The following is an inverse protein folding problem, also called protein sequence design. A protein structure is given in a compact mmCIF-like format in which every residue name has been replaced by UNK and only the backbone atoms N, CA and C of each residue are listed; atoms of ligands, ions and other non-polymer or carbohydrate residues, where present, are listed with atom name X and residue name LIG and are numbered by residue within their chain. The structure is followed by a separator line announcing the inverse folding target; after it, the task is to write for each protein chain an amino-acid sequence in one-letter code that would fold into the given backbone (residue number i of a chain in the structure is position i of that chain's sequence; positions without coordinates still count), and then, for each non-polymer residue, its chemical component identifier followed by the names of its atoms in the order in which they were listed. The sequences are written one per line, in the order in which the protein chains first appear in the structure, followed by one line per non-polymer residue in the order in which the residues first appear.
data_IF_839153352623
#
_entry.id   IF_839153352623
#
_cell.length_a   1.000
_cell.length_b   1.000
_cell.length_c   1.000
_cell.angle_alpha   90.00
_cell.angle_beta   90.00
_cell.angle_gamma   90.00
#
_symmetry.space_group_name_H-M   'P 1'
#
loop_
_entity.id
_entity.type
_entity.pdbx_description
1 polymer ?
#
# COMPACT_ATOMS: atom_id res chain seq x y z
N UNK A 1 36.50 -8.67 -9.10
CA UNK A 1 35.88 -9.60 -7.80
C UNK A 1 35.99 -9.05 -6.53
N UNK A 2 36.76 -8.25 -6.09
CA UNK A 2 36.48 -7.75 -4.16
C UNK A 2 34.90 -7.20 -4.14
N UNK A 3 34.24 -6.37 -4.93
CA UNK A 3 33.45 -5.74 -4.92
C UNK A 3 32.01 -6.44 -4.92
N UNK A 4 31.78 -7.51 -5.56
CA UNK A 4 30.66 -8.99 -5.99
C UNK A 4 30.50 -9.74 -4.55
N UNK A 5 32.38 -9.85 -4.07
CA UNK A 5 31.70 -10.44 -2.90
C UNK A 5 31.32 -9.37 -1.41
N UNK A 6 31.61 -8.30 -1.79
CA UNK A 6 30.87 -7.56 -0.34
C UNK A 6 29.49 -7.30 -0.70
N UNK A 7 29.29 -7.20 -2.03
CA UNK A 7 27.72 -7.26 -2.20
C UNK A 7 26.80 -7.94 -1.59
N UNK A 8 27.52 -9.23 -2.09
CA UNK A 8 26.98 -10.44 -1.52
C UNK A 8 27.34 -10.94 -0.10
N UNK A 9 27.88 -10.47 0.57
CA UNK A 9 28.01 -10.54 1.87
C UNK A 9 27.52 -10.09 2.47
N UNK A 10 26.91 -8.99 2.59
CA UNK A 10 25.91 -7.63 2.30
C UNK A 10 24.67 -7.95 2.95
N UNK A 11 23.86 -8.30 1.56
CA UNK A 11 23.03 -9.25 0.97
C UNK A 11 22.82 -10.64 2.22
N UNK A 12 23.73 -11.11 2.20
CA UNK A 12 23.77 -12.62 3.30
C UNK A 12 22.95 -11.98 4.79
N UNK A 13 23.77 -11.40 4.91
CA UNK A 13 24.06 -10.16 6.14
C UNK A 13 22.64 -9.63 6.41
N UNK A 14 22.08 -9.10 5.27
CA UNK A 14 20.83 -8.41 5.62
C UNK A 14 19.71 -9.14 6.17
N UNK A 15 19.28 -10.40 4.78
CA UNK A 15 18.86 -11.33 4.78
C UNK A 15 19.14 -12.27 6.30
N UNK A 16 20.21 -12.33 6.31
CA UNK A 16 19.94 -13.31 8.13
C UNK A 16 19.34 -12.20 9.43
N UNK A 17 19.96 -10.82 8.92
CA UNK A 17 18.71 -9.87 10.04
C UNK A 17 17.20 -9.74 9.83
N UNK A 18 17.36 -9.93 8.98
CA UNK A 18 15.45 -9.57 8.45
C UNK A 18 14.63 -11.13 9.48
N UNK A 19 16.04 -12.42 9.04
CA UNK A 19 15.23 -13.58 9.43
C UNK A 19 15.40 -13.62 11.16
N UNK A 20 16.21 -13.35 11.56
CA UNK A 20 16.29 -13.11 13.43
C UNK A 20 15.87 -12.47 13.72
N UNK A 21 14.97 -10.62 12.88
CA UNK A 21 13.81 -10.15 13.52
C UNK A 21 12.77 -10.96 13.37
N UNK A 22 12.51 -10.99 12.30
CA UNK A 22 11.12 -11.84 12.46
C UNK A 22 10.83 -13.08 12.99
N UNK A 23 11.85 -13.22 13.92
CA UNK A 23 11.54 -14.88 14.87
C UNK A 23 11.51 -13.94 16.31
N UNK A 24 11.46 -12.68 16.42
CA UNK A 24 11.40 -12.34 17.60
C UNK A 24 9.89 -12.12 18.29
N UNK A 25 9.17 -11.97 17.07
CA UNK A 25 8.19 -12.24 17.88
C UNK A 25 7.49 -13.42 18.55
N UNK A 26 8.04 -14.35 18.48
CA UNK A 26 8.01 -16.21 19.34
C UNK A 26 8.14 -14.76 20.61
N UNK A 27 9.00 -14.38 21.07
CA UNK A 27 9.05 -13.94 22.18
C UNK A 27 7.61 -13.76 23.37
N UNK A 28 6.37 -13.38 22.63
CA UNK A 28 5.85 -13.07 22.54
C UNK A 28 4.45 -14.00 23.20
N UNK A 29 4.68 -15.44 23.15
CA UNK A 29 4.36 -16.65 22.60
C UNK A 29 3.47 -16.95 23.74
N UNK A 30 2.17 -16.60 24.20
CA UNK A 30 2.16 -17.21 25.92
C UNK A 30 1.34 -15.77 26.49
N UNK A 31 1.81 -14.80 25.98
CA UNK A 31 0.83 -13.42 26.29
C UNK A 31 -0.76 -13.58 26.52
N UNK A 32 -1.23 -12.64 27.08
CA UNK A 32 -2.77 -12.91 26.78
C UNK A 32 -3.61 -12.41 25.49
N UNK A 33 -3.05 -11.32 25.14
CA UNK A 33 -2.50 -10.47 23.88
C UNK A 33 -1.63 -11.16 22.92
N UNK A 34 -1.53 -11.97 22.80
CA UNK A 34 -0.41 -12.18 21.74
C UNK A 34 -0.79 -11.57 20.15
N UNK A 35 -2.34 -11.76 20.04
CA UNK A 35 -2.56 -11.41 18.26
C UNK A 35 -1.90 -9.49 18.20
N UNK A 36 -2.59 -9.24 19.07
CA UNK A 36 -2.55 -7.84 19.29
C UNK A 36 -1.17 -7.60 19.15
N UNK A 37 -0.08 -8.32 20.26
CA UNK A 37 1.07 -7.89 20.54
C UNK A 37 2.00 -8.07 18.97
N UNK A 38 1.75 -8.87 17.99
CA UNK A 38 2.07 -9.53 16.53
C UNK A 38 1.67 -8.75 15.91
N UNK A 39 0.81 -7.94 16.25
CA UNK A 39 0.49 -7.06 15.36
C UNK A 39 0.85 -5.57 15.24
N UNK A 40 1.29 -5.48 16.79
CA UNK A 40 2.07 -4.14 17.18
C UNK A 40 3.56 -4.51 16.15
N UNK A 41 4.43 -6.22 16.74
CA UNK A 41 5.40 -6.33 16.40
C UNK A 41 5.63 -5.89 14.93
N UNK A 42 4.89 -6.86 13.95
CA UNK A 42 4.95 -6.06 12.29
C UNK A 42 4.74 -5.28 12.30
N UNK A 43 4.05 -3.81 12.75
CA UNK A 43 3.96 -2.70 12.62
C UNK A 43 5.24 -1.72 12.80
N UNK A 44 6.11 -2.36 13.70
CA UNK A 44 7.11 -2.17 14.27
C UNK A 44 8.39 -2.13 13.06
N UNK A 45 8.32 -3.75 12.79
CA UNK A 45 9.31 -4.16 12.00
C UNK A 45 8.80 -3.75 10.52
N UNK A 46 7.70 -3.01 9.93
CA UNK A 46 7.59 -1.91 8.84
C UNK A 46 8.26 -1.10 8.97
N UNK A 47 7.98 -0.12 9.93
CA UNK A 47 8.81 1.13 10.43
C UNK A 47 10.17 1.03 9.99
N UNK A 48 10.65 0.00 10.53
CA UNK A 48 11.90 -0.27 10.33
C UNK A 48 12.57 -0.88 9.21
N UNK A 49 11.52 -1.51 8.11
CA UNK A 49 12.19 -1.66 7.25
C UNK A 49 12.21 -0.11 6.09
N UNK A 50 11.81 0.66 6.45
CA UNK A 50 11.45 2.16 6.03
C UNK A 50 12.50 3.42 6.68
N UNK A 51 12.73 3.10 7.71
CA UNK A 51 13.82 3.35 8.34
C UNK A 51 15.31 3.15 7.98
N UNK A 52 15.26 1.77 7.43
CA UNK A 52 16.04 1.24 7.13
C UNK A 52 16.69 1.94 5.37
N UNK A 53 15.60 2.04 4.60
CA UNK A 53 15.88 2.50 3.38
C UNK A 53 16.26 4.23 3.66
N UNK A 54 16.22 5.17 4.87
CA UNK A 54 16.02 6.33 4.61
C UNK A 54 17.39 6.57 5.32
N UNK A 55 18.16 5.54 6.21
CA UNK A 55 19.94 5.09 6.65
C UNK A 55 20.90 4.78 5.34
N UNK A 56 20.14 4.19 4.11
CA UNK A 56 20.98 3.60 2.72
C UNK A 56 21.08 4.84 2.36
N UNK A 57 20.00 5.64 2.11
CA UNK A 57 19.78 6.96 1.64
C UNK A 57 20.93 8.36 1.85
N UNK A 58 20.64 8.36 3.37
CA UNK A 58 21.49 9.09 4.01
C UNK A 58 22.89 8.65 4.35
N UNK A 59 23.38 7.74 3.83
CA UNK A 59 24.76 7.20 4.18
C UNK A 59 25.35 6.90 2.75
N UNK A 60 24.53 6.77 1.44
CA UNK A 60 24.77 7.52 0.35
C UNK A 60 25.12 8.56 0.23
N UNK A 61 24.32 9.66 0.75
CA UNK A 61 24.68 11.06 0.35
C UNK A 61 25.55 11.56 1.43
N UNK A 62 26.19 11.26 2.74
CA UNK A 62 26.99 10.90 3.31
C UNK A 62 28.28 10.81 2.24
N UNK A 63 28.35 9.71 1.85
CA UNK A 63 29.39 8.86 0.76
C UNK A 63 30.11 9.88 -0.58
N UNK A 64 28.86 10.61 -0.61
CA UNK A 64 29.01 11.46 -2.27
C UNK A 64 29.97 12.82 -1.39
N UNK A 65 29.88 13.17 -0.36
CA UNK A 65 31.00 14.52 0.37
C UNK A 65 30.05 15.52 0.08
N UNK A 66 29.03 15.66 -0.70
CA UNK A 66 28.62 16.80 -1.30
C UNK A 66 27.73 17.48 -0.07
N UNK A 67 27.66 19.04 -0.10
CA UNK A 67 27.05 19.82 0.90
C UNK A 67 25.86 19.63 0.27
N UNK A 68 24.65 19.01 1.39
CA UNK A 68 23.06 19.03 1.33
C UNK A 68 22.79 20.80 1.01
N UNK A 69 21.52 21.31 0.08
CA UNK A 69 21.25 22.24 0.00
C UNK A 69 20.10 22.83 1.86
N UNK A 70 19.86 23.87 1.93
CA UNK A 70 18.87 23.79 2.91
C UNK A 70 17.65 23.36 2.99
N UNK A 71 17.25 23.19 1.57
CA UNK A 71 15.83 22.18 1.75
C UNK A 71 15.67 20.44 1.85
N UNK A 72 17.09 20.11 1.14
CA UNK A 72 17.60 19.04 1.31
C UNK A 72 17.69 18.39 2.91
N UNK A 73 18.50 19.62 3.81
CA UNK A 73 18.65 19.25 5.68
C UNK A 73 17.18 19.23 5.99
N UNK A 74 16.68 19.98 5.87
CA UNK A 74 15.22 20.30 6.46
C UNK A 74 14.07 19.05 6.22
N UNK A 75 14.16 18.57 4.87
CA UNK A 75 13.58 17.26 4.32
C UNK A 75 13.64 16.02 5.54
N UNK A 76 15.17 15.80 5.79
CA UNK A 76 16.09 14.77 6.11
C UNK A 76 15.60 15.47 7.62
N UNK A 77 15.92 16.19 8.48
CA UNK A 77 15.90 15.85 9.93
C UNK A 77 13.80 16.26 9.88
N UNK A 78 12.82 16.89 9.04
CA UNK A 78 11.82 16.26 9.11
C UNK A 78 11.48 15.13 9.04
N UNK A 79 12.02 14.03 8.64
CA UNK A 79 12.02 12.35 8.44
C UNK A 79 12.49 11.84 9.89
N UNK A 80 13.84 12.54 10.23
CA UNK A 80 14.36 11.99 11.65
C UNK A 80 13.55 12.35 12.52
N UNK A 81 12.53 13.66 12.65
CA UNK A 81 11.41 13.72 13.69
C UNK A 81 10.07 12.72 13.46
N UNK A 82 9.60 12.79 12.29
CA UNK A 82 8.91 11.65 12.20
C UNK A 82 8.99 9.58 12.76
N UNK A 83 10.13 9.88 12.40
CA UNK A 83 10.67 8.45 12.71
C UNK A 83 10.43 8.28 13.98
N UNK A 84 10.85 9.54 15.28
CA UNK A 84 10.93 9.60 16.44
C UNK A 84 9.23 9.34 16.68
N UNK A 85 8.58 10.60 16.13
CA UNK A 85 7.52 10.39 16.58
C UNK A 85 6.51 8.68 16.18
N UNK A 86 6.79 8.09 15.14
CA UNK A 86 6.41 6.86 14.75
C UNK A 86 6.79 5.58 15.69
N UNK A 87 8.34 5.81 16.44
CA UNK A 87 9.12 5.22 17.19
C UNK A 87 8.18 4.98 19.11
N UNK A 88 7.79 6.49 19.08
CA UNK A 88 7.40 6.89 20.34
C UNK A 88 5.34 6.18 20.10
N UNK A 89 4.88 6.28 19.21
CA UNK A 89 3.97 5.75 19.07
C UNK A 89 3.53 4.12 19.19
N UNK A 90 4.34 3.48 18.50
CA UNK A 90 4.67 2.19 18.43
C UNK A 90 5.02 1.29 20.04
N UNK A 91 5.01 2.22 21.08
CA UNK A 91 5.14 1.52 22.35
C UNK A 91 6.69 0.91 22.47
N UNK A 92 7.54 1.45 21.44
CA UNK A 92 8.78 0.56 21.32
C UNK A 92 9.45 0.32 22.41
N UNK A 93 9.55 0.66 23.80
CA UNK A 93 10.37 0.29 25.08
C UNK A 93 9.40 -1.17 25.43
N UNK A 94 8.12 -1.17 25.64
CA UNK A 94 7.32 -2.65 25.69
C UNK A 94 8.29 -3.81 25.32
N UNK A 95 8.00 -3.15 23.92
CA UNK A 95 8.45 -4.45 22.77
C UNK A 95 9.70 -5.13 23.20
N UNK A 96 11.29 -3.93 23.49
CA UNK A 96 12.39 -3.67 22.97
C UNK A 96 13.03 -4.88 24.54
N UNK A 97 11.92 -4.34 26.07
CA UNK A 97 12.06 -5.00 26.98
C UNK A 97 11.49 -6.71 27.12
N UNK A 98 10.14 -6.49 26.47
CA UNK A 98 10.02 -8.67 26.24
C UNK A 98 10.99 -8.99 24.83
N UNK A 99 11.44 -8.51 24.24
CA UNK A 99 12.06 -9.39 22.99
C UNK A 99 13.54 -8.60 23.43
N UNK A 100 14.33 -9.04 23.87
CA UNK A 100 15.44 -8.74 24.65
C UNK A 100 16.84 -8.43 23.52
N UNK A 101 16.69 -8.80 22.37
CA UNK A 101 17.57 -9.05 21.63
C UNK A 101 17.23 -8.31 20.34
N UNK A 102 15.81 -7.27 20.23
CA UNK A 102 15.49 -7.20 19.60
C UNK A 102 16.17 -5.20 19.27
N UNK A 103 16.63 -4.52 20.47
CA UNK A 103 17.64 -3.59 20.62
C UNK A 103 18.58 -3.94 19.46
N UNK A 104 19.26 -5.37 20.21
CA UNK A 104 20.95 -5.54 19.61
C UNK A 104 20.61 -5.47 17.95
N UNK A 105 19.26 -6.05 17.49
CA UNK A 105 19.19 -6.65 15.79
C UNK A 105 18.53 -4.89 15.15
N UNK A 106 18.31 -4.28 16.00
CA UNK A 106 17.58 -2.98 14.88
C UNK A 106 19.27 -2.03 15.03
N UNK A 107 20.12 -2.33 15.88
CA UNK A 107 21.56 -1.58 15.96
C UNK A 107 22.32 -2.57 14.57
N UNK A 108 21.98 -3.74 14.31
CA UNK A 108 22.86 -4.48 13.13
C UNK A 108 22.23 -4.32 11.85
N UNK A 109 21.04 -3.85 11.79
CA UNK A 109 20.43 -3.30 11.18
C UNK A 109 20.75 -2.07 10.53
N UNK A 110 20.33 -0.85 10.99
CA UNK A 110 21.07 0.42 11.05
C UNK A 110 22.28 0.05 10.39
N UNK A 111 23.86 -0.44 10.86
CA UNK A 111 24.87 -0.70 10.36
C UNK A 111 25.01 -1.12 9.21
N UNK A 112 23.83 -2.30 9.15
CA UNK A 112 24.14 -2.69 7.55
C UNK A 112 23.11 -1.95 6.62
N UNK A 113 22.56 -0.74 6.60
CA UNK A 113 22.19 0.21 6.09
C UNK A 113 23.15 1.07 5.71
N UNK A 114 23.89 1.65 7.04
CA UNK A 114 25.16 2.56 6.81
C UNK A 114 25.66 1.77 5.52
N UNK A 115 26.26 0.25 6.07
CA UNK A 115 27.35 0.01 4.64
C UNK A 115 26.74 -0.21 3.15
N UNK A 116 25.31 -0.49 3.34
CA UNK A 116 24.22 -0.72 1.97
C UNK A 116 24.72 0.77 1.12
N UNK A 117 24.60 2.22 2.02
CA UNK A 117 24.59 3.30 1.42
C UNK A 117 25.99 3.45 0.73
N UNK A 118 27.24 3.35 1.53
CA UNK A 118 28.17 3.00 1.02
C UNK A 118 28.51 2.01 -0.26
N UNK A 119 28.27 0.94 -0.22
CA UNK A 119 28.49 0.48 -1.21
C UNK A 119 27.37 0.66 -2.75
N UNK A 120 26.41 0.74 -2.86
CA UNK A 120 26.00 2.12 -3.74
C UNK A 120 26.88 2.77 -4.07
N UNK A 121 27.48 3.96 -3.56
CA UNK A 121 27.80 4.48 -3.94
C UNK A 121 29.47 4.39 -4.47
N UNK A 122 29.92 3.13 -3.70
CA UNK A 122 31.68 2.43 -4.39
C UNK A 122 31.28 1.64 -5.92
N UNK A 123 29.63 1.56 -6.10
CA UNK A 123 29.72 0.76 -7.64
C UNK A 123 29.15 1.71 -8.18
N UNK A 124 29.51 3.22 -7.88
CA UNK A 124 28.94 4.34 -8.74
C UNK A 124 27.12 4.02 -9.44
N UNK A 125 26.49 3.35 -8.34
CA UNK A 125 24.86 3.90 -8.44
C UNK A 125 24.46 4.72 -7.98
N UNK A 126 24.21 5.31 -9.28
CA UNK A 126 23.06 6.71 -9.16
C UNK A 126 21.87 6.53 -8.48
N UNK A 127 21.68 7.21 -7.31
CA UNK A 127 19.99 7.62 -7.08
C UNK A 127 19.73 8.00 -7.91
N UNK A 128 18.64 8.15 -9.06
CA UNK A 128 17.67 9.21 -10.18
C UNK A 128 17.89 10.45 -9.22
N UNK A 129 17.76 11.44 -9.70
CA UNK A 129 17.27 12.90 -9.12
C UNK A 129 15.95 12.72 -8.64
N UNK A 130 15.63 13.01 -7.50
CA UNK A 130 14.24 13.51 -7.40
C UNK A 130 14.22 14.78 -7.24
N UNK A 131 13.89 15.06 -8.49
CA UNK A 131 13.27 15.85 -9.08
C UNK A 131 11.61 16.43 -8.97
N UNK A 132 11.55 17.67 -8.34
CA UNK A 132 10.10 17.56 -8.23
C UNK A 132 9.28 17.60 -9.42
N UNK A 133 8.67 16.15 -8.76
CA UNK A 133 8.22 15.55 -10.05
C UNK A 133 8.69 14.69 -11.22
N UNK A 134 9.16 14.08 -10.71
CA UNK A 134 9.23 12.60 -11.78
C UNK A 134 10.02 11.20 -10.44
N UNK A 135 8.84 10.92 -11.09
CA UNK A 135 8.65 8.95 -10.54
C UNK A 135 10.15 8.16 -11.03
N UNK A 136 10.77 7.63 -9.68
CA UNK A 136 11.67 6.79 -10.57
C UNK A 136 11.66 5.31 -10.82
N UNK A 137 11.67 4.97 -12.21
CA UNK A 137 12.06 4.00 -12.79
C UNK A 137 12.98 3.22 -12.80
N UNK A 138 13.29 2.07 -12.19
CA UNK A 138 14.07 1.44 -12.32
C UNK A 138 14.30 0.20 -13.40
N UNK A 139 15.41 0.19 -14.33
CA UNK A 139 15.43 -0.34 -15.41
C UNK A 139 16.79 -0.80 -16.10
N UNK A 140 16.64 -2.24 -16.40
CA UNK A 140 17.60 -2.73 -17.34
C UNK A 140 17.90 -4.26 -17.02
N UNK A 141 17.21 -5.00 -18.04
CA UNK A 141 17.84 -5.56 -19.01
C UNK A 141 16.88 -6.89 -19.38
N UNK A 142 16.81 -6.66 -20.83
CA UNK A 142 17.84 -6.11 -21.83
C UNK A 142 16.49 -5.60 -23.38
N UNK A 143 17.14 -5.08 -24.95
CA UNK A 143 16.43 -5.23 -25.49
C UNK A 143 15.72 -6.50 -26.78
N UNK A 144 15.13 -6.04 -27.37
CA UNK A 144 15.39 -6.21 -29.20
C UNK A 144 14.59 -4.98 -29.83
N UNK A 145 14.87 -4.97 -30.78
CA UNK A 145 14.55 -3.40 -32.09
C UNK A 145 13.29 -3.95 -32.56
N UNK A 146 12.42 -2.94 -32.76
CA UNK A 146 11.62 -2.40 -33.55
C UNK A 146 10.95 -1.68 -34.31
N UNK A 147 11.75 -0.54 -34.98
CA UNK A 147 11.38 0.75 -36.05
C UNK A 147 10.30 1.71 -35.28
N UNK A 148 10.14 2.93 -35.68
CA UNK A 148 9.73 3.82 -35.56
C UNK A 148 8.50 4.74 -35.78
N UNK A 149 7.34 5.04 -35.25
CA UNK A 149 6.21 5.69 -35.93
C UNK A 149 5.73 7.39 -34.85
N UNK A 150 6.29 7.92 -35.46
CA UNK A 150 5.14 9.52 -35.62
C UNK A 150 4.82 10.25 -34.21
N UNK A 151 5.42 11.56 -34.30
CA UNK A 151 4.52 12.46 -33.49
C UNK A 151 3.34 13.10 -33.30
N UNK A 152 2.29 13.09 -32.36
CA UNK A 152 1.31 13.67 -32.19
C UNK A 152 1.47 15.36 -32.14
N UNK A 153 1.03 15.97 -32.75
CA UNK A 153 0.60 17.68 -32.80
C UNK A 153 -0.30 18.11 -31.36
N UNK A 154 0.37 18.87 -30.51
CA UNK A 154 -0.16 19.86 -29.97
C UNK A 154 -1.90 20.00 -29.46
N UNK A 155 -2.82 19.12 -28.62
CA UNK A 155 -4.02 19.13 -28.89
C UNK A 155 -4.43 20.38 -27.38
N UNK A 156 -5.68 21.46 -27.07
CA UNK A 156 -5.85 22.57 -26.82
C UNK A 156 -6.60 21.45 -25.21
N UNK A 157 -6.75 22.56 -24.60
CA UNK A 157 -6.70 22.64 -23.05
C UNK A 157 -8.73 21.96 -23.04
N UNK A 158 -8.90 21.04 -22.36
CA UNK A 158 -10.34 20.12 -22.36
C UNK A 158 -11.54 21.58 -21.94
N UNK A 159 -12.35 21.08 -22.44
CA UNK A 159 -14.16 21.85 -22.13
C UNK A 159 -14.44 20.98 -20.97
N UNK A 160 -15.53 21.89 -20.14
CA UNK A 160 -16.37 21.27 -19.10
C UNK A 160 -17.22 19.77 -19.27
N UNK A 161 -16.68 18.65 -19.05
CA UNK A 161 -17.24 17.41 -19.19
C UNK A 161 -17.98 17.00 -18.20
N UNK A 162 -19.15 16.64 -18.11
CA UNK A 162 -19.71 16.42 -17.30
C UNK A 162 -19.31 14.81 -16.66
N UNK A 163 -18.93 14.35 -15.67
CA UNK A 163 -18.62 13.17 -15.61
C UNK A 163 -19.81 11.92 -15.27
N UNK A 164 -19.87 10.98 -15.64
CA UNK A 164 -20.94 9.91 -14.83
C UNK A 164 -20.65 9.62 -13.59
N UNK A 165 -21.91 9.30 -13.19
CA UNK A 165 -21.56 8.89 -12.29
C UNK A 165 -20.91 7.29 -12.06
N UNK A 166 -20.01 6.91 -10.86
CA UNK A 166 -19.43 5.50 -10.98
C UNK A 166 -20.39 4.66 -11.14
N UNK A 167 -21.37 4.70 -9.96
CA UNK A 167 -22.71 3.76 -9.49
C UNK A 167 -22.86 3.10 -11.04
N UNK A 168 -23.34 3.95 -12.20
CA UNK A 168 -23.64 3.34 -13.48
C UNK A 168 -22.22 3.05 -14.83
N UNK A 169 -21.02 2.84 -14.13
CA UNK A 169 -19.78 2.42 -14.86
C UNK A 169 -20.23 0.77 -14.99
N UNK A 170 -19.86 -0.14 -16.32
CA UNK A 170 -18.85 -0.72 -16.47
C UNK A 170 -18.22 -1.27 -15.76
N UNK A 171 -18.36 -2.72 -15.30
CA UNK A 171 -16.63 -3.75 -14.70
C UNK A 171 -16.10 -3.55 -15.71
N UNK A 172 -14.68 -4.07 -15.18
CA UNK A 172 -13.69 -4.75 -16.52
C UNK A 172 -12.76 -4.71 -15.80
N UNK A 173 -12.14 -6.21 -16.34
CA UNK A 173 -10.41 -7.10 -15.62
C UNK A 173 -9.74 -5.20 -15.51
N UNK A 174 -9.89 -4.11 -16.40
CA UNK A 174 -9.15 -2.96 -16.60
C UNK A 174 -9.37 -2.23 -14.80
N UNK A 175 -10.84 -2.42 -14.66
CA UNK A 175 -10.87 -1.83 -13.19
C UNK A 175 -10.47 -2.50 -12.34
N UNK A 176 -10.90 -3.69 -12.19
CA UNK A 176 -9.75 -4.76 -11.32
C UNK A 176 -8.32 -4.28 -11.14
N UNK A 177 -7.78 -3.84 -12.24
CA UNK A 177 -6.40 -4.03 -12.01
C UNK A 177 -5.91 -2.62 -11.71
N UNK A 178 -6.93 -1.56 -12.13
CA UNK A 178 -6.28 0.15 -11.71
C UNK A 178 -6.77 -0.79 -9.45
N UNK A 179 -7.45 -1.22 -9.25
CA UNK A 179 -7.64 -1.47 -7.66
C UNK A 179 -6.60 -2.08 -7.24
N UNK A 180 -6.36 -2.78 -8.06
CA UNK A 180 -4.45 -3.85 -7.60
C UNK A 180 -3.70 -2.90 -7.77
N UNK A 181 -3.60 -2.31 -8.89
CA UNK A 181 -2.27 -1.51 -8.88
C UNK A 181 -2.07 -0.52 -7.82
N UNK A 182 -3.53 0.54 -7.35
CA UNK A 182 -3.71 1.17 -6.30
C UNK A 182 -3.09 0.38 -4.98
N UNK A 183 -3.55 -1.02 -4.46
CA UNK A 183 -3.32 -1.22 -3.42
C UNK A 183 -1.22 -1.70 -3.69
N UNK A 184 -1.61 -1.77 -4.65
CA UNK A 184 0.22 -2.18 -4.79
C UNK A 184 1.39 -1.08 -4.53
N UNK A 185 0.65 -0.29 -4.87
CA UNK A 185 1.56 1.88 -4.62
C UNK A 185 2.05 1.20 -2.84
N UNK A 186 3.28 1.54 -3.40
CA UNK A 186 4.77 2.14 -2.34
C UNK A 186 4.06 3.46 -1.57
N UNK A 187 3.55 4.16 -1.82
CA UNK A 187 2.52 5.49 -1.22
C UNK A 187 1.75 4.47 0.37
N UNK A 188 2.33 4.68 1.18
CA UNK A 188 1.89 4.28 2.56
C UNK A 188 0.71 5.23 2.87
N UNK A 189 0.31 6.64 2.38
CA UNK A 189 -0.87 7.46 2.43
C UNK A 189 -2.27 6.32 1.79
N UNK A 190 -3.08 6.05 2.41
CA UNK A 190 -4.41 6.18 1.84
C UNK A 190 -5.03 7.13 1.23
N UNK A 191 -5.06 8.12 1.27
CA UNK A 191 -5.54 9.41 0.76
C UNK A 191 -5.02 9.27 -0.69
N UNK A 192 -3.84 9.01 -0.53
CA UNK A 192 -2.86 8.80 -2.72
C UNK A 192 -3.34 7.56 -3.02
N UNK A 193 -3.29 6.34 -2.44
CA UNK A 193 -4.07 5.62 -3.41
C UNK A 193 -5.26 5.70 -3.57
N UNK A 194 -6.22 6.45 -2.81
CA UNK A 194 -7.32 6.86 -2.97
C UNK A 194 -7.71 7.96 -4.33
N UNK A 195 -6.31 8.88 -3.86
CA UNK A 195 -6.56 9.97 -5.52
C UNK A 195 -6.18 8.71 -6.62
N UNK A 196 -5.61 8.34 -6.90
CA UNK A 196 -5.07 7.64 -7.95
C UNK A 196 -5.93 6.56 -8.31
N UNK A 197 -6.65 6.12 -7.47
CA UNK A 197 -8.42 5.25 -8.04
C UNK A 197 -9.16 6.31 -8.56
N UNK A 198 -9.46 7.70 -8.05
CA UNK A 198 -10.40 8.80 -8.05
C UNK A 198 -9.79 9.10 -9.68
N UNK A 199 -8.62 9.49 -9.71
CA UNK A 199 -7.89 9.86 -11.23
C UNK A 199 -8.21 9.06 -12.46
N UNK A 200 -7.59 7.39 -12.06
CA UNK A 200 -7.66 6.92 -13.03
C UNK A 200 -9.28 6.08 -13.64
N UNK A 201 -10.19 6.35 -12.69
CA UNK A 201 -11.62 6.25 -13.18
C UNK A 201 -11.86 7.34 -13.80
N UNK A 202 -11.60 8.47 -13.54
CA UNK A 202 -12.17 9.24 -14.28
C UNK A 202 -11.45 9.68 -15.24
N UNK A 203 -10.20 9.17 -15.54
CA UNK A 203 -9.25 9.49 -17.06
C UNK A 203 -9.25 8.05 -18.30
N UNK A 204 -9.32 7.00 -17.75
CA UNK A 204 -10.12 5.90 -18.17
C UNK A 204 -11.21 5.78 -18.74
N UNK A 205 -12.45 5.93 -17.76
CA UNK A 205 -13.42 5.85 -18.05
C UNK A 205 -14.29 6.97 -17.89
N UNK A 206 -14.74 7.80 -17.88
CA UNK A 206 -14.93 9.08 -17.99
C UNK A 206 -15.70 9.21 -16.60
N UNK A 207 -15.89 8.59 -15.77
CA UNK A 207 -16.62 8.54 -14.37
C UNK A 207 -16.12 8.85 -12.74
N UNK A 208 -16.88 9.85 -12.32
CA UNK A 208 -16.38 10.36 -11.24
C UNK A 208 -16.56 8.94 -10.11
N UNK A 209 -15.80 9.00 -9.44
CA UNK A 209 -16.08 8.25 -7.90
C UNK A 209 -15.83 9.03 -6.89
N UNK A 210 -16.67 8.73 -5.76
CA UNK A 210 -16.57 9.23 -4.57
C UNK A 210 -15.52 9.03 -3.59
N UNK A 211 -14.76 9.66 -2.87
CA UNK A 211 -14.07 8.69 -1.96
C UNK A 211 -13.99 7.82 -0.80
N UNK A 212 -15.64 7.74 -0.71
CA UNK A 212 -16.29 6.52 -0.03
C UNK A 212 -16.95 5.47 -0.92
N UNK A 213 -16.74 5.10 -2.23
CA UNK A 213 -16.81 4.09 -3.03
C UNK A 213 -15.17 3.84 -3.01
N UNK A 214 -14.28 4.62 -3.23
CA UNK A 214 -13.01 3.82 -3.23
C UNK A 214 -12.39 3.48 -1.99
N UNK A 215 -12.88 3.81 -0.68
CA UNK A 215 -12.29 3.33 0.25
C UNK A 215 -13.17 1.86 0.15
N UNK A 216 -14.18 1.68 -0.32
CA UNK A 216 -15.20 0.46 -0.29
C UNK A 216 -14.64 -0.61 -1.20
N UNK A 217 -14.37 -0.37 -2.05
CA UNK A 217 -13.27 -0.56 -3.37
C UNK A 217 -12.17 -1.54 -2.48
N UNK A 218 -11.39 -0.72 -1.75
CA UNK A 218 -9.89 -0.97 -1.14
C UNK A 218 -10.94 -2.20 0.10
N UNK A 219 -11.71 -1.94 0.97
CA UNK A 219 -12.73 -3.42 1.55
C UNK A 219 -12.71 -4.63 1.00
N UNK A 220 -13.37 -4.31 -0.31
CA UNK A 220 -13.87 -5.65 -1.16
C UNK A 220 -12.76 -6.26 -1.70
N UNK A 221 -11.61 -5.62 -1.97
CA UNK A 221 -10.38 -6.37 -3.22
C UNK A 221 -9.61 -7.04 -2.15
N UNK A 222 -9.30 -6.29 -1.02
CA UNK A 222 -7.94 -6.56 -0.46
C UNK A 222 -8.28 -7.08 1.22
N UNK A 223 -9.14 -6.91 2.05
CA UNK A 223 -9.67 -6.64 3.09
C UNK A 223 -10.74 -8.08 3.49
N UNK A 224 -11.81 -7.84 2.75
CA UNK A 224 -13.32 -8.60 2.58
C UNK A 224 -13.38 -9.64 2.15
N UNK A 225 -12.15 -10.12 1.24
CA UNK A 225 -11.86 -11.64 0.85
C UNK A 225 -11.13 -12.53 1.99
N UNK A 226 -10.33 -12.00 2.79
CA UNK A 226 -9.59 -12.50 3.77
C UNK A 226 -10.25 -12.85 5.28
N UNK A 227 -11.14 -11.78 5.05
CA UNK A 227 -11.84 -11.56 6.57
C UNK A 227 -13.56 -12.57 6.42
N UNK A 228 -14.20 -12.98 5.46
CA UNK A 228 -15.14 -13.46 5.02
C UNK A 228 -16.30 -12.48 4.70
N UNK A 229 -16.25 -11.57 4.66
CA UNK A 229 -16.72 -10.18 5.07
C UNK A 229 -18.05 -9.86 3.86
N UNK A 230 -16.90 -10.07 2.49
CA UNK A 230 -17.77 -10.36 0.89
C UNK A 230 -19.22 -11.62 1.12
N UNK A 231 -18.70 -12.49 1.48
CA UNK A 231 -19.96 -14.00 1.58
C UNK A 231 -21.10 -13.34 2.49
N UNK A 232 -20.89 -12.92 3.58
CA UNK A 232 -21.99 -12.86 4.51
C UNK A 232 -22.63 -11.25 3.72
N UNK A 233 -21.87 -10.08 3.58
CA UNK A 233 -22.22 -9.25 2.84
C UNK A 233 -23.30 -9.76 1.49
N UNK A 234 -23.00 -10.86 0.47
CA UNK A 234 -23.75 -11.10 -0.48
C UNK A 234 -25.17 -12.14 -0.25
N UNK A 235 -25.12 -12.83 0.92
CA UNK A 235 -25.90 -13.14 1.42
C UNK A 235 -27.51 -12.17 2.12
N UNK A 236 -26.82 -11.15 2.12
CA UNK A 236 -27.59 -9.97 3.36
C UNK A 236 -28.05 -9.18 2.21
N UNK A 237 -27.19 -8.59 1.02
CA UNK A 237 -27.68 -8.24 -0.45
C UNK A 237 -28.79 -9.24 -1.04
N UNK A 238 -28.55 -10.58 -1.39
CA UNK A 238 -29.49 -11.44 -1.88
C UNK A 238 -30.96 -11.40 -1.12
N UNK A 239 -31.15 -11.60 0.14
CA UNK A 239 -31.78 -11.72 1.23
C UNK A 239 -33.52 -10.17 0.96
N UNK A 240 -31.94 -8.54 1.18
CA UNK A 240 -32.79 -7.74 1.27
C UNK A 240 -32.67 -7.06 0.60
N UNK A 241 -33.67 -6.82 -0.31
CA UNK A 241 -34.33 -5.90 -1.76
C UNK A 241 -35.19 -5.19 -1.21
N UNK A 242 -35.10 -3.82 -1.42
CA UNK A 242 -36.03 -2.84 -1.33
C UNK A 242 -35.39 -1.61 -2.37
N UNK A 243 -36.02 -0.88 -2.87
CA UNK A 243 -36.12 -0.05 -4.17
C UNK A 243 -35.36 1.40 -3.91
N UNK A 244 -35.83 1.86 -2.39
CA UNK A 244 -34.53 2.87 -2.02
C UNK A 244 -33.07 2.32 -1.34
N UNK A 245 -31.86 2.57 -2.29
CA UNK A 245 -30.70 2.04 -1.65
C UNK A 245 -30.42 2.57 0.06
N UNK A 246 -31.06 3.51 0.09
CA UNK A 246 -30.88 4.09 1.41
C UNK A 246 -31.20 3.18 2.75
N UNK A 247 -32.77 2.94 2.60
CA UNK A 247 -33.14 1.84 3.02
C UNK A 247 -32.55 0.53 2.80
N UNK A 248 -32.20 -0.19 2.13
CA UNK A 248 -31.53 -0.98 1.94
C UNK A 248 -30.27 -1.49 2.60
N UNK A 249 -29.46 -0.42 2.35
CA UNK A 249 -28.16 -0.67 3.16
C UNK A 249 -28.16 -0.49 4.93
N UNK A 250 -29.55 0.55 5.45
CA UNK A 250 -29.89 0.12 6.81
C UNK A 250 -30.34 -1.13 6.87
N UNK A 251 -30.70 -2.42 6.19
CA UNK A 251 -31.14 -3.40 6.62
C UNK A 251 -30.09 -4.12 6.51
N UNK A 252 -29.40 -4.28 5.41
CA UNK A 252 -28.30 -4.81 5.44
C UNK A 252 -27.40 -4.81 6.69
N UNK A 253 -27.15 -3.52 6.70
CA UNK A 253 -26.28 -2.93 8.18
C UNK A 253 -26.77 -3.67 9.37
N UNK A 254 -27.86 -3.30 9.83
CA UNK A 254 -28.87 -3.87 11.17
C UNK A 254 -28.11 -5.74 11.00
N UNK A 255 -28.50 -6.74 9.76
CA UNK A 255 -28.32 -7.71 9.75
C UNK A 255 -26.76 -8.16 9.81
N UNK A 256 -26.02 -7.48 9.23
CA UNK A 256 -24.28 -7.54 9.56
C UNK A 256 -23.50 -7.09 10.53
N UNK A 257 -24.78 -6.50 11.43
CA UNK A 257 -23.92 -6.04 13.07
C UNK A 257 -24.95 -7.13 13.91
N UNK A 258 -26.00 -7.63 13.48
CA UNK A 258 -26.55 -8.36 14.46
C UNK A 258 -25.48 -10.22 14.27
N UNK A 259 -25.09 -10.43 13.26
CA UNK A 259 -24.58 -11.24 12.85
C UNK A 259 -23.09 -11.59 12.68
N UNK A 260 -22.44 -10.63 13.16
CA UNK A 260 -21.13 -10.12 13.21
C UNK A 260 -20.22 -10.91 13.83
N UNK A 261 -19.28 -11.68 12.80
CA UNK A 261 -17.79 -12.29 13.43
C UNK A 261 -17.26 -11.30 13.73
N UNK A 262 -16.87 -11.93 15.18
CA UNK A 262 -15.67 -11.63 15.61
C UNK A 262 -14.58 -10.97 14.70
N UNK A 263 -14.19 -11.56 13.80
CA UNK A 263 -13.15 -11.10 12.76
C UNK A 263 -13.75 -10.32 11.27
N UNK A 264 -14.43 -9.96 11.93
CA UNK A 264 -15.00 -8.98 10.92
C UNK A 264 -14.61 -7.30 11.13
N UNK A 265 -13.88 -7.01 9.86
CA UNK A 265 -13.26 -5.45 10.31
C UNK A 265 -14.50 -4.50 10.52
N UNK A 266 -14.20 -3.31 11.48
CA UNK A 266 -15.08 -2.36 11.80
C UNK A 266 -15.29 -1.00 10.72
N UNK A 267 -16.36 -1.70 10.44
CA UNK A 267 -16.91 -0.96 8.86
C UNK A 267 -17.74 0.40 9.34
N UNK A 268 -17.45 1.53 8.37
CA UNK A 268 -18.39 2.60 8.65
C UNK A 268 -20.45 2.36 7.26
N UNK A 269 -20.94 2.71 8.13
CA UNK A 269 -21.87 2.80 7.46
C UNK A 269 -22.08 2.98 5.81
N UNK A 270 -21.04 3.86 5.51
CA UNK A 270 -21.34 4.26 3.88
C UNK A 270 -20.51 2.51 3.04
N UNK A 271 -20.06 1.62 4.16
CA UNK A 271 -19.77 0.34 3.08
C UNK A 271 -21.14 -0.05 2.69
N UNK A 272 -22.14 -0.31 3.20
CA UNK A 272 -23.34 -1.32 2.92
C UNK A 272 -23.82 0.16 1.63
N UNK A 273 -24.17 1.12 1.39
CA UNK A 273 -24.57 1.65 0.14
C UNK A 273 -23.56 1.29 -0.85
N UNK A 274 -22.38 1.22 -0.79
CA UNK A 274 -21.17 1.11 -1.68
C UNK A 274 -20.98 -0.28 -2.08
N UNK A 275 -21.27 -1.56 -1.32
CA UNK A 275 -21.57 -2.49 -1.51
C UNK A 275 -22.82 -2.42 -2.35
N UNK A 276 -23.87 -2.13 -2.25
CA UNK A 276 -25.15 -2.16 -3.06
C UNK A 276 -24.67 -1.38 -4.91
N UNK A 277 -23.60 -0.62 -4.82
CA UNK A 277 -23.44 -0.07 -5.83
C UNK A 277 -22.88 -1.04 -7.01
N UNK A 278 -21.62 -1.74 -5.64
CA UNK A 278 -20.74 -2.81 -6.64
C UNK A 278 -21.45 -4.03 -7.17
N UNK A 279 -22.75 -4.61 -6.37
CA UNK A 279 -23.52 -5.67 -6.71
C UNK A 279 -24.24 -4.84 -8.19
N UNK A 280 -24.69 -4.14 -8.17
CA UNK A 280 -25.59 -3.28 -9.24
C UNK A 280 -24.71 -3.40 -10.37
N UNK A 281 -23.29 -2.86 -10.17
CA UNK A 281 -22.54 -3.05 -11.15
C UNK A 281 -22.35 -4.10 -11.99
N UNK A 282 -22.15 -5.18 -11.12
CA UNK A 282 -21.71 -6.39 -11.79
C UNK A 282 -22.68 -7.14 -12.60
N UNK A 283 -24.00 -7.00 -11.49
CA UNK A 283 -25.40 -7.44 -12.35
C UNK A 283 -25.25 -6.85 -13.61
N UNK A 284 -24.94 -5.42 -13.81
CA UNK A 284 -25.04 -5.04 -14.94
C UNK A 284 -24.35 -5.49 -16.43
N UNK A 285 -23.10 -6.14 -15.75
CA UNK A 285 -21.98 -5.88 -16.57
C UNK A 285 -21.64 -7.50 -16.83
N UNK A 286 -22.06 -8.62 -15.75
CA UNK A 286 -21.43 -9.88 -16.02
C UNK A 286 -23.23 -10.57 -15.70
N UNK A 287 -24.27 -10.00 -15.43
CA UNK A 287 -25.37 -10.80 -15.06
C UNK A 287 -25.77 -11.34 -13.75
N UNK A 288 -24.67 -11.49 -13.25
CA UNK A 288 -24.86 -11.74 -11.64
C UNK A 288 -23.61 -10.61 -10.84
N UNK A 289 -23.68 -11.18 -9.29
CA UNK A 289 -23.37 -10.24 -8.19
C UNK A 289 -22.03 -10.13 -7.99
N UNK A 290 -21.31 -11.21 -8.79
CA UNK A 290 -20.17 -11.84 -8.29
C UNK A 290 -19.14 -11.54 -9.71
N UNK A 291 -17.82 -10.90 -9.49
CA UNK A 291 -16.63 -10.58 -10.66
C UNK A 291 -16.75 -12.15 -10.90
N UNK A 292 -16.30 -12.48 -12.72
CA UNK A 292 -15.60 -13.70 -13.14
C UNK A 292 -14.20 -13.71 -12.75
N UNK A 293 -14.30 -14.82 -12.27
CA UNK A 293 -12.84 -15.27 -11.90
C UNK A 293 -11.68 -14.74 -13.01
N UNK A 294 -11.94 -14.79 -14.28
CA UNK A 294 -11.28 -14.37 -15.41
C UNK A 294 -10.33 -12.55 -15.26
N UNK A 295 -10.88 -11.72 -14.67
CA UNK A 295 -10.74 -10.40 -14.29
C UNK A 295 -9.25 -10.26 -13.46
N UNK A 296 -8.94 -11.51 -12.56
CA UNK A 296 -7.94 -11.52 -11.57
C UNK A 296 -6.83 -12.54 -12.51
N UNK A 297 -7.13 -12.71 -13.51
CA UNK A 297 -6.06 -13.71 -14.54
C UNK A 297 -5.30 -12.52 -15.37
#
# INVERSE_FOLDING_TARGET
MSSVRKIQGYQERKETLSQQYSSLKDAFKGENDYAGLVNVYEMLKHLDELVYQFHVYKSYLESTKKPLTLAQNAEMKSIENLIKTLEDDVSLSYITENANRLAIIRREIFENAREGGRLLYAVGYKFPAISSGQTITSAGITKPKSKPQQKPKPQSKPKTSTYTSARYMKWSKRCTQIVLEAANMSDKYVKQKHAYLVDHFKQEFGVACTKDFVHYLFLHYIDGETSGFNEAFDECYVKHQHPSIEKRAVLIAEEMKANRSPDFPAVHDYVYKYGIWLREIFERTYGQITEPATNFQ
#
